data_IF_923684478787
#
_entry.id   IF_923684478787
#
_cell.length_a   1.000
_cell.length_b   1.000
_cell.length_c   1.000
_cell.angle_alpha   90.00
_cell.angle_beta   90.00
_cell.angle_gamma   90.00
#
_symmetry.space_group_name_H-M   'P 1'
#
loop_
_entity.id
_entity.type
_entity.pdbx_description
1 polymer ?
#
# COMPACT_ATOMS: atom_id res chain seq x y z
N UNK A 1 50.81 40.47 17.91
CA UNK A 1 51.14 39.97 16.89
C UNK A 1 49.92 38.42 16.03
N UNK A 2 48.85 38.56 16.46
CA UNK A 2 48.03 36.97 16.46
C UNK A 2 47.39 37.07 15.31
N UNK A 3 46.67 38.03 14.36
CA UNK A 3 45.70 38.42 13.63
C UNK A 3 45.65 37.21 12.43
N UNK A 4 47.01 36.60 12.03
CA UNK A 4 47.05 35.43 11.07
C UNK A 4 46.09 33.98 11.15
N UNK A 5 46.69 33.55 12.63
CA UNK A 5 46.10 32.59 13.29
C UNK A 5 44.24 32.41 13.64
N UNK A 6 44.04 33.68 14.31
CA UNK A 6 42.64 33.60 14.70
C UNK A 6 41.92 33.75 13.12
N UNK A 7 42.10 34.70 12.03
CA UNK A 7 41.63 34.49 10.70
C UNK A 7 41.60 33.20 10.20
N UNK A 8 42.74 32.35 10.47
CA UNK A 8 42.80 31.15 9.70
C UNK A 8 41.46 30.00 10.74
N UNK A 9 41.92 30.12 11.75
CA UNK A 9 40.39 29.66 12.50
C UNK A 9 38.81 29.68 11.92
N UNK A 10 38.98 31.05 11.99
CA UNK A 10 37.44 31.55 11.64
C UNK A 10 37.19 31.00 10.12
N UNK A 11 38.42 30.85 9.18
CA UNK A 11 38.08 30.18 7.67
C UNK A 11 37.53 28.67 7.73
N UNK A 12 38.42 27.59 8.80
CA UNK A 12 37.91 26.62 8.85
C UNK A 12 36.24 26.10 9.15
N UNK A 13 36.18 27.40 10.38
CA UNK A 13 34.54 26.89 10.69
C UNK A 13 33.71 26.98 9.04
N UNK A 14 34.05 28.25 8.94
CA UNK A 14 32.96 28.61 7.34
C UNK A 14 32.96 27.75 6.45
N UNK A 15 34.58 26.90 6.65
CA UNK A 15 34.15 25.73 5.29
C UNK A 15 33.18 24.21 6.01
N UNK A 16 33.81 23.91 7.28
CA UNK A 16 32.71 23.12 8.10
C UNK A 16 31.53 23.48 7.59
N UNK A 17 31.10 24.72 8.30
CA UNK A 17 29.66 25.00 8.25
C UNK A 17 29.24 24.93 6.36
N UNK A 18 30.16 25.09 5.23
CA UNK A 18 29.67 25.05 4.47
C UNK A 18 29.35 23.26 3.87
N UNK A 19 29.69 22.56 4.64
CA UNK A 19 30.33 21.16 4.01
C UNK A 19 28.80 20.62 4.70
N UNK A 20 28.71 21.01 6.21
CA UNK A 20 27.74 20.52 6.57
C UNK A 20 26.02 21.05 6.07
N UNK A 21 26.26 22.17 5.67
CA UNK A 21 25.48 22.69 4.49
C UNK A 21 25.14 21.72 3.06
N UNK A 22 25.61 21.29 2.68
CA UNK A 22 25.69 20.41 1.87
C UNK A 22 25.00 19.27 2.06
N UNK A 23 25.46 18.34 2.94
CA UNK A 23 25.46 17.15 3.95
C UNK A 23 24.01 17.61 3.84
N UNK A 24 22.92 18.14 4.87
CA UNK A 24 22.08 19.02 5.33
C UNK A 24 20.98 18.72 3.71
N UNK A 25 21.60 18.92 2.95
CA UNK A 25 20.23 19.25 1.69
C UNK A 25 20.81 17.96 0.94
N UNK A 26 21.55 16.93 0.85
CA UNK A 26 21.32 15.90 0.81
C UNK A 26 20.58 15.27 1.43
N UNK A 27 20.47 15.25 2.68
CA UNK A 27 19.54 14.26 3.78
C UNK A 27 18.19 14.84 3.40
N UNK A 28 17.67 16.32 2.98
CA UNK A 28 16.74 16.86 2.90
C UNK A 28 16.10 16.26 1.47
N UNK A 29 16.91 16.06 0.48
CA UNK A 29 16.43 15.43 -0.76
C UNK A 29 16.26 14.13 -0.32
N UNK A 30 16.63 13.14 0.22
CA UNK A 30 16.69 12.10 0.46
C UNK A 30 15.66 11.31 0.98
N UNK A 31 15.15 12.41 2.26
CA UNK A 31 13.75 12.31 2.89
C UNK A 31 12.71 13.03 2.26
N UNK A 32 12.54 13.62 0.97
CA UNK A 32 11.85 14.56 0.21
C UNK A 32 11.42 13.49 -0.70
N UNK A 33 12.44 12.60 -1.46
CA UNK A 33 12.11 11.31 -2.22
C UNK A 33 11.41 10.63 -0.91
N UNK A 34 11.73 10.14 -0.10
CA UNK A 34 10.76 9.03 0.79
C UNK A 34 9.77 9.48 0.89
N UNK A 35 9.68 10.20 1.14
CA UNK A 35 7.55 11.50 1.10
C UNK A 35 7.39 10.71 0.38
N UNK A 36 7.61 11.45 -1.03
CA UNK A 36 6.99 10.88 -2.80
C UNK A 36 6.79 9.67 -2.39
N UNK A 37 7.64 8.69 -2.12
CA UNK A 37 7.53 7.17 -2.14
C UNK A 37 6.43 6.91 -1.58
N UNK A 38 6.59 7.34 -0.26
CA UNK A 38 5.78 6.82 0.89
C UNK A 38 3.77 7.23 0.37
N UNK A 39 3.69 8.47 -0.22
CA UNK A 39 2.97 8.92 -0.87
C UNK A 39 1.66 7.98 -1.79
N UNK A 40 2.95 7.64 -2.87
CA UNK A 40 2.70 6.72 -4.23
C UNK A 40 2.21 5.29 -3.81
N UNK A 41 3.01 5.22 -2.67
CA UNK A 41 2.72 3.45 -2.33
C UNK A 41 1.48 3.16 -1.54
N UNK A 42 0.59 4.36 -0.66
CA UNK A 42 -0.42 5.01 -0.61
C UNK A 42 -1.44 5.33 -1.04
N UNK A 43 -1.66 5.65 -2.07
CA UNK A 43 -2.26 5.56 -3.11
C UNK A 43 -2.88 4.30 -3.82
N UNK A 44 -1.36 3.82 -4.06
CA UNK A 44 -1.70 2.51 -5.00
C UNK A 44 -2.26 1.57 -3.97
N UNK A 45 -2.06 1.36 -2.63
CA UNK A 45 -2.61 0.70 -1.24
C UNK A 45 -4.10 0.62 -1.73
N UNK A 46 -4.81 2.44 -1.67
CA UNK A 46 -6.14 2.77 -1.21
C UNK A 46 -6.42 2.34 -2.83
N UNK A 47 -6.17 2.29 -3.64
CA UNK A 47 -6.86 1.82 -5.45
C UNK A 47 -6.88 0.30 -5.44
N UNK A 48 -6.11 -0.65 -4.43
CA UNK A 48 -6.34 -1.75 -4.16
C UNK A 48 -7.41 -1.86 -3.18
N UNK A 49 -7.60 -1.27 -2.35
CA UNK A 49 -8.60 -1.68 -1.31
C UNK A 49 -9.89 -1.16 -2.18
N UNK A 50 -9.75 -0.55 -2.84
CA UNK A 50 -11.13 -0.56 -3.12
C UNK A 50 -11.35 -1.36 -4.00
N UNK A 51 -10.91 -1.67 -5.46
CA UNK A 51 -10.63 -3.11 -5.98
C UNK A 51 -11.45 -4.44 -5.20
N UNK A 52 -10.79 -4.51 -4.00
CA UNK A 52 -11.30 -5.78 -3.31
C UNK A 52 -12.36 -5.73 -2.08
N UNK A 53 -12.78 -4.15 -1.98
CA UNK A 53 -14.28 -3.99 -1.72
C UNK A 53 -15.21 -4.58 -2.59
N UNK A 54 -14.87 -4.06 -4.21
CA UNK A 54 -15.94 -4.35 -5.74
C UNK A 54 -15.80 -5.72 -5.49
N UNK A 55 -14.88 -6.42 -5.63
CA UNK A 55 -14.38 -7.79 -5.43
C UNK A 55 -15.28 -8.54 -4.32
N UNK A 56 -15.02 -8.20 -3.27
CA UNK A 56 -15.87 -8.88 -2.01
C UNK A 56 -17.16 -8.41 -2.14
N UNK A 57 -18.22 -7.21 -2.87
CA UNK A 57 -19.36 -7.24 -2.82
C UNK A 57 -19.47 -8.15 -4.44
N UNK A 58 -18.79 -8.53 -5.23
CA UNK A 58 -19.40 -9.37 -6.11
C UNK A 58 -19.19 -10.55 -5.39
N UNK A 59 -18.47 -11.05 -4.43
CA UNK A 59 -18.65 -12.52 -4.18
C UNK A 59 -19.86 -12.83 -3.83
N UNK A 60 -20.26 -11.26 -2.70
CA UNK A 60 -21.07 -11.66 -1.56
C UNK A 60 -22.70 -11.47 -2.42
N UNK A 61 -23.14 -11.57 -3.39
CA UNK A 61 -24.21 -11.55 -4.38
C UNK A 61 -24.21 -12.73 -5.25
N UNK A 62 -22.69 -13.31 -5.72
CA UNK A 62 -22.53 -14.56 -6.25
C UNK A 62 -22.79 -15.83 -4.92
N UNK A 63 -22.76 -15.52 -3.60
CA UNK A 63 -23.16 -15.84 -3.08
C UNK A 63 -24.60 -16.49 -2.81
N UNK A 64 -25.59 -14.75 -2.13
CA UNK A 64 -26.96 -14.93 -2.41
C UNK A 64 -27.58 -15.65 -3.22
N UNK A 65 -26.84 -15.34 -4.66
CA UNK A 65 -27.88 -15.99 -5.90
C UNK A 65 -27.63 -17.42 -5.44
N UNK A 66 -26.10 -18.11 -5.23
CA UNK A 66 -26.21 -19.52 -5.05
C UNK A 66 -26.82 -20.28 -3.99
N UNK A 67 -27.00 -19.61 -2.84
CA UNK A 67 -28.22 -19.80 -1.81
C UNK A 67 -29.37 -19.79 -2.45
N UNK A 68 -29.76 -19.02 -3.02
CA UNK A 68 -31.43 -19.07 -3.56
C UNK A 68 -31.80 -20.43 -4.41
N UNK A 69 -30.44 -20.46 -5.33
CA UNK A 69 -30.64 -21.87 -5.77
C UNK A 69 -30.55 -23.21 -5.29
N UNK A 70 -29.62 -23.24 -4.27
CA UNK A 70 -29.44 -24.68 -3.02
C UNK A 70 -30.76 -24.52 -2.45
N UNK A 71 -31.30 -23.26 -2.33
CA UNK A 71 -33.13 -23.40 -1.16
C UNK A 71 -33.81 -24.21 -2.08
N UNK A 72 -34.12 -23.84 -3.59
CA UNK A 72 -34.64 -24.21 -4.67
C UNK A 72 -34.38 -25.68 -4.83
N UNK A 73 -33.52 -26.06 -4.64
CA UNK A 73 -32.95 -27.51 -4.65
C UNK A 73 -33.23 -28.39 -3.82
N UNK A 74 -33.27 -27.49 -2.23
CA UNK A 74 -33.47 -28.69 -1.16
C UNK A 74 -35.19 -29.13 -0.56
N UNK A 75 -35.95 -28.31 -1.51
CA UNK A 75 -37.05 -28.66 -1.55
C UNK A 75 -37.93 -29.94 -2.73
N UNK A 76 -36.55 -30.63 -3.49
CA UNK A 76 -36.25 -31.50 -3.73
C UNK A 76 -36.18 -32.75 -2.61
N UNK A 77 -35.49 -32.78 -2.53
CA UNK A 77 -34.51 -33.93 -1.74
C UNK A 77 -33.90 -34.78 -2.23
N UNK A 78 -33.30 -34.61 -3.09
CA UNK A 78 -32.71 -35.53 -4.28
C UNK A 78 -31.41 -35.06 -4.68
N UNK A 79 -30.40 -36.05 -4.71
CA UNK A 79 -29.16 -35.55 -5.14
C UNK A 79 -28.91 -35.78 -6.40
N UNK A 80 -27.98 -34.58 -6.99
CA UNK A 80 -27.74 -35.24 -8.33
C UNK A 80 -27.82 -36.42 -9.31
N UNK A 81 -27.12 -37.29 -8.64
CA UNK A 81 -26.42 -38.83 -8.94
C UNK A 81 -27.91 -39.14 -9.04
N UNK A 82 -28.88 -38.65 -7.80
CA UNK A 82 -30.10 -40.06 -7.82
C UNK A 82 -30.99 -39.43 -9.11
N UNK A 83 -30.84 -38.01 -9.13
CA UNK A 83 -31.75 -37.31 -10.54
C UNK A 83 -31.24 -37.76 -11.53
N UNK A 84 -30.00 -38.00 -11.84
CA UNK A 84 -29.87 -38.71 -12.83
C UNK A 84 -29.91 -39.85 -13.38
N UNK A 85 -29.99 -40.62 -12.48
CA UNK A 85 -30.84 -42.03 -12.55
C UNK A 85 -32.16 -42.45 -12.85
N UNK A 86 -32.55 -41.73 -12.23
CA UNK A 86 -34.13 -41.50 -12.37
C UNK A 86 -34.22 -41.09 -13.41
N UNK A 87 -34.04 -39.99 -14.44
CA UNK A 87 -34.34 -40.05 -15.72
C UNK A 87 -34.04 -41.05 -16.59
N UNK A 88 -32.45 -41.63 -16.45
CA UNK A 88 -31.80 -42.55 -17.52
C UNK A 88 -33.19 -43.91 -16.91
N UNK A 89 -33.47 -44.00 -15.85
CA UNK A 89 -34.62 -45.10 -15.82
C UNK A 89 -35.65 -44.54 -16.53
N UNK A 90 -36.36 -43.49 -16.82
CA UNK A 90 -37.76 -43.18 -16.72
C UNK A 90 -37.63 -42.65 -18.87
N UNK A 91 -36.26 -42.47 -19.25
CA UNK A 91 -36.12 -42.83 -20.52
C UNK A 91 -35.78 -44.10 -21.39
N UNK A 92 -35.44 -45.07 -20.34
CA UNK A 92 -35.38 -46.26 -20.56
C UNK A 92 -36.77 -47.32 -20.74
N UNK A 93 -37.36 -46.38 -20.01
CA UNK A 93 -38.73 -47.43 -19.93
C UNK A 93 -39.71 -46.48 -21.12
N UNK A 94 -39.20 -45.46 -21.42
CA UNK A 94 -39.92 -44.82 -22.47
C UNK A 94 -39.56 -45.68 -23.96
N UNK A 95 -38.27 -45.75 -23.75
CA UNK A 95 -37.66 -46.39 -24.98
C UNK A 95 -37.66 -48.13 -25.01
N UNK A 96 -37.90 -48.56 -24.24
CA UNK A 96 -38.21 -50.30 -24.40
C UNK A 96 -39.44 -50.50 -23.86
N UNK A 97 -40.36 -50.01 -23.18
CA UNK A 97 -41.60 -50.47 -22.75
C UNK A 97 -42.58 -50.04 -23.90
N UNK A 98 -42.40 -49.09 -24.87
CA UNK A 98 -43.82 -48.82 -25.09
C UNK A 98 -44.93 -48.51 -24.98
N UNK A 99 -44.54 -47.43 -23.89
CA UNK A 99 -46.03 -47.40 -23.18
C UNK A 99 -47.24 -46.40 -24.08
N UNK A 100 -48.29 -46.39 -23.45
CA UNK A 100 -49.53 -45.52 -24.06
C UNK A 100 -48.93 -44.49 -23.92
N UNK A 101 -49.61 -43.47 -25.65
CA UNK A 101 -49.40 -41.89 -25.79
C UNK A 101 -49.85 -41.01 -24.46
N UNK A 102 -50.70 -41.14 -23.62
CA UNK A 102 -50.88 -40.59 -22.59
C UNK A 102 -49.78 -40.85 -21.50
N UNK A 103 -49.54 -42.57 -21.10
CA UNK A 103 -48.36 -42.31 -20.11
C UNK A 103 -47.21 -42.04 -20.73
N UNK A 104 -46.45 -42.26 -21.59
CA UNK A 104 -45.45 -41.47 -22.55
C UNK A 104 -45.40 -39.95 -22.17
N UNK A 105 -46.41 -39.01 -22.63
CA UNK A 105 -46.56 -37.25 -21.98
C UNK A 105 -46.17 -37.56 -20.43
N UNK A 106 -46.67 -38.20 -19.33
CA UNK A 106 -46.71 -38.13 -18.50
C UNK A 106 -45.02 -38.42 -17.87
N UNK A 107 -44.36 -39.30 -18.99
CA UNK A 107 -43.23 -40.07 -18.26
C UNK A 107 -41.77 -38.86 -19.09
N UNK A 108 -42.10 -38.32 -20.18
CA UNK A 108 -42.07 -37.19 -20.58
C UNK A 108 -41.84 -35.71 -19.66
N UNK A 109 -42.73 -35.82 -19.14
CA UNK A 109 -43.17 -34.04 -18.35
C UNK A 109 -41.90 -34.92 -17.00
N UNK A 110 -42.21 -35.89 -16.40
CA UNK A 110 -41.44 -36.16 -15.69
C UNK A 110 -39.86 -35.78 -15.79
N UNK A 111 -39.46 -36.41 -16.66
CA UNK A 111 -38.02 -36.12 -17.29
C UNK A 111 -37.37 -35.00 -17.58
N UNK A 112 -38.54 -33.78 -17.95
CA UNK A 112 -38.52 -32.39 -18.37
C UNK A 112 -38.35 -31.89 -16.42
N UNK A 113 -39.14 -32.23 -15.58
CA UNK A 113 -38.89 -31.77 -14.77
C UNK A 113 -37.86 -31.96 -13.34
N UNK A 114 -37.24 -33.41 -14.03
CA UNK A 114 -36.01 -33.80 -13.43
C UNK A 114 -34.10 -32.84 -13.84
N UNK A 115 -34.79 -32.62 -15.05
CA UNK A 115 -33.79 -31.43 -16.18
C UNK A 115 -33.53 -30.56 -15.86
N UNK A 116 -35.08 -29.82 -15.59
CA UNK A 116 -34.36 -28.29 -14.44
C UNK A 116 -33.78 -28.47 -13.09
N UNK A 117 -33.98 -29.42 -12.54
CA UNK A 117 -33.15 -29.60 -11.67
C UNK A 117 -31.62 -29.49 -11.71
N UNK A 118 -31.62 -30.25 -13.03
CA UNK A 118 -30.14 -30.77 -13.32
C UNK A 118 -29.25 -29.60 -13.45
N UNK A 119 -30.14 -28.52 -14.57
CA UNK A 119 -29.62 -27.45 -14.83
C UNK A 119 -29.17 -25.95 -13.41
N UNK A 120 -29.79 -26.67 -12.86
CA UNK A 120 -30.27 -25.57 -11.30
C UNK A 120 -28.68 -26.04 -10.71
N UNK A 121 -28.60 -27.61 -10.88
CA UNK A 121 -27.41 -27.96 -9.67
C UNK A 121 -26.22 -27.39 -10.62
N UNK A 122 -26.12 -27.63 -11.84
CA UNK A 122 -24.85 -27.48 -12.59
C UNK A 122 -24.59 -25.70 -12.84
N UNK A 123 -25.95 -24.69 -12.99
CA UNK A 123 -25.57 -22.98 -12.33
C UNK A 123 -24.94 -22.93 -11.13
N UNK A 124 -25.34 -23.54 -9.78
CA UNK A 124 -24.52 -23.76 -8.05
C UNK A 124 -23.21 -24.32 -8.62
N UNK A 125 -22.73 -24.73 -9.17
CA UNK A 125 -21.63 -26.26 -9.38
C UNK A 125 -20.45 -24.62 -10.32
N UNK A 126 -21.04 -23.86 -11.20
CA UNK A 126 -20.57 -22.89 -11.91
C UNK A 126 -20.19 -21.72 -11.35
N UNK A 127 -21.38 -21.02 -10.14
CA UNK A 127 -21.39 -19.89 -9.65
C UNK A 127 -20.04 -20.40 -8.30
N UNK A 128 -20.20 -21.69 -8.13
CA UNK A 128 -19.14 -21.91 -6.73
C UNK A 128 -17.86 -21.75 -7.56
N UNK A 129 -17.33 -22.25 -8.72
CA UNK A 129 -16.17 -22.04 -9.46
C UNK A 129 -15.91 -20.41 -9.32
N UNK A 130 -16.73 -19.72 -10.03
CA UNK A 130 -16.72 -18.23 -10.08
C UNK A 130 -16.35 -18.02 -8.57
N UNK A 131 -17.04 -18.08 -7.43
CA UNK A 131 -16.58 -17.64 -5.82
C UNK A 131 -15.32 -18.02 -5.53
N UNK A 132 -14.87 -19.53 -6.17
CA UNK A 132 -13.13 -19.73 -5.86
C UNK A 132 -12.48 -18.92 -6.51
N UNK A 133 -12.51 -18.39 -7.90
CA UNK A 133 -11.69 -17.78 -8.34
C UNK A 133 -11.46 -16.25 -8.19
N UNK A 134 -12.69 -15.51 -7.79
CA UNK A 134 -12.83 -14.32 -7.20
C UNK A 134 -12.28 -14.08 -5.99
N UNK A 135 -12.44 -15.21 -5.11
CA UNK A 135 -11.62 -15.53 -3.82
C UNK A 135 -10.16 -15.40 -3.55
N UNK A 136 -9.63 -16.05 -4.84
CA UNK A 136 -8.51 -16.65 -4.57
C UNK A 136 -7.76 -15.02 -5.71
N UNK A 137 -8.54 -14.02 -6.15
CA UNK A 137 -7.74 -13.08 -6.58
C UNK A 137 -8.07 -12.28 -5.69
N UNK A 138 -8.77 -11.67 -4.83
CA UNK A 138 -8.84 -11.61 -3.34
C UNK A 138 -7.79 -11.20 -2.67
N UNK A 139 -7.56 -12.16 -2.35
CA UNK A 139 -6.25 -13.13 -1.33
C UNK A 139 -4.91 -12.45 -2.24
N UNK A 140 -5.07 -12.55 -3.43
CA UNK A 140 -3.65 -12.14 -4.08
C UNK A 140 -3.84 -10.28 -4.29
N UNK A 141 -4.75 -9.60 -4.12
CA UNK A 141 -4.92 -8.35 -3.94
C UNK A 141 -4.91 -7.90 -2.39
N UNK A 142 -4.81 -8.56 -1.21
CA UNK A 142 -4.40 -8.31 0.29
C UNK A 142 -2.86 -8.79 0.14
N UNK A 143 -2.46 -9.86 -0.38
CA UNK A 143 -1.17 -9.92 -0.31
C UNK A 143 -0.31 -8.44 -0.93
N UNK A 144 -0.62 -7.91 -2.19
CA UNK A 144 -0.25 -6.89 -2.80
C UNK A 144 -0.36 -5.65 -1.77
N UNK A 145 -1.39 -5.70 -1.11
CA UNK A 145 -1.58 -4.67 -0.14
C UNK A 145 -0.86 -4.69 0.67
N UNK A 146 -0.50 -5.79 1.37
CA UNK A 146 0.29 -5.52 2.57
C UNK A 146 1.49 -5.47 2.37
N UNK A 147 2.09 -6.18 1.07
CA UNK A 147 3.35 -5.51 0.54
C UNK A 147 3.79 -3.94 0.40
N UNK A 148 2.84 -3.35 -0.30
CA UNK A 148 2.53 -2.15 -0.29
C UNK A 148 2.53 -1.13 0.82
N UNK A 149 1.90 -1.95 1.49
CA UNK A 149 1.90 -1.51 3.60
C UNK A 149 3.35 -1.61 3.69
N UNK A 150 3.64 -2.31 3.59
CA UNK A 150 5.52 -2.41 4.24
C UNK A 150 6.45 -1.72 3.56
N UNK A 151 6.06 -1.44 1.94
CA UNK A 151 7.06 -0.63 1.61
C UNK A 151 7.18 1.03 2.21
N UNK A 152 5.82 1.24 2.76
CA UNK A 152 5.31 2.42 3.46
C UNK A 152 5.47 2.38 4.51
N UNK A 153 5.85 1.76 5.53
CA UNK A 153 6.71 1.77 6.86
C UNK A 153 7.97 1.67 6.60
N UNK A 154 8.58 1.01 5.62
CA UNK A 154 10.22 1.50 5.64
C UNK A 154 10.51 2.57 4.57
N UNK A 155 9.57 3.26 3.89
CA UNK A 155 10.16 4.70 3.42
C UNK A 155 9.91 5.74 4.42
N UNK A 156 8.67 5.33 5.26
CA UNK A 156 8.56 6.14 6.91
C UNK A 156 9.83 6.40 7.32
N UNK A 157 10.14 5.31 8.09
CA UNK A 157 11.31 5.49 9.04
C UNK A 157 12.42 5.98 8.38
N UNK A 158 12.62 5.43 6.72
CA UNK A 158 14.19 5.61 6.29
C UNK A 158 13.47 7.98 6.43
N UNK A 159 12.36 8.06 6.02
CA UNK A 159 12.34 9.77 5.94
C UNK A 159 12.01 10.36 7.35
N UNK A 160 11.84 9.49 8.67
CA UNK A 160 12.19 9.88 9.89
C UNK A 160 13.52 9.67 10.37
N UNK A 161 14.10 8.63 9.72
CA UNK A 161 15.59 8.75 10.20
C UNK A 161 16.28 10.04 9.46
N UNK A 162 16.36 10.30 8.20
CA UNK A 162 16.77 11.42 7.56
C UNK A 162 16.69 12.97 8.48
N UNK A 163 15.06 12.96 8.45
CA UNK A 163 14.54 14.07 8.98
C UNK A 163 15.17 14.47 10.66
N UNK A 164 15.50 13.02 11.02
CA UNK A 164 16.52 13.08 12.93
C UNK A 164 17.88 13.73 12.18
N UNK A 165 18.41 13.03 10.96
CA UNK A 165 19.45 13.47 11.47
C UNK A 165 20.38 15.08 10.60
N UNK A 166 19.06 14.90 10.05
CA UNK A 166 18.81 16.52 9.55
C UNK A 166 18.87 17.37 10.55
N UNK A 167 17.81 16.97 11.31
CA UNK A 167 18.05 18.07 13.07
C UNK A 167 19.18 18.04 13.51
N UNK A 168 20.11 17.36 14.04
CA UNK A 168 21.04 16.95 14.32
C UNK A 168 22.17 18.07 13.66
N UNK A 169 22.13 17.76 12.28
CA UNK A 169 22.82 18.20 11.91
C UNK A 169 22.93 20.30 11.06
N UNK A 170 21.42 20.27 11.81
CA UNK A 170 21.12 21.89 11.75
C UNK A 170 21.63 22.28 12.82
N UNK A 171 21.32 21.78 14.46
CA UNK A 171 21.92 21.65 15.67
C UNK A 171 23.56 22.05 15.28
N UNK A 172 23.94 21.23 15.16
CA UNK A 172 25.58 21.53 14.63
C UNK A 172 25.74 22.57 13.84
N UNK A 173 25.16 23.34 13.09
CA UNK A 173 25.61 24.25 12.38
C UNK A 173 25.28 25.23 13.06
N UNK A 174 23.97 25.15 13.95
CA UNK A 174 23.64 26.47 15.07
C UNK A 174 24.93 27.14 15.63
N UNK A 175 25.12 25.79 16.64
CA UNK A 175 26.37 25.74 17.62
C UNK A 175 27.87 26.60 16.73
N UNK A 176 27.78 25.92 15.61
CA UNK A 176 29.19 26.30 14.72
C UNK A 176 28.91 28.05 14.33
N UNK A 177 27.51 28.09 14.11
CA UNK A 177 27.70 29.92 14.09
C UNK A 177 27.76 30.74 15.23
N UNK A 178 27.14 29.95 16.55
CA UNK A 178 27.69 30.60 17.56
C UNK A 178 29.11 31.05 17.58
N UNK A 179 29.98 29.93 17.60
CA UNK A 179 31.32 30.13 17.77
C UNK A 179 31.66 31.13 17.02
N UNK A 180 31.31 31.14 15.61
CA UNK A 180 32.00 31.74 14.45
C UNK A 180 31.56 33.40 15.26
N UNK A 181 29.94 33.71 15.38
CA UNK A 181 29.97 34.54 15.83
C UNK A 181 30.87 35.22 16.98
N UNK A 182 31.30 34.78 18.04
CA UNK A 182 32.07 34.99 19.16
C UNK A 182 32.99 35.07 18.79
N UNK A 183 33.91 34.40 17.86
CA UNK A 183 35.12 34.22 17.24
C UNK A 183 35.56 35.58 16.86
N UNK A 184 34.43 36.38 15.63
CA UNK A 184 33.96 37.19 15.05
C UNK A 184 34.39 38.83 15.64
N UNK A 185 33.27 38.53 16.77
CA UNK A 185 33.15 39.52 17.98
C UNK A 185 34.29 39.93 18.33
N UNK A 186 35.33 39.08 19.02
CA UNK A 186 36.46 39.12 19.84
C UNK A 186 37.38 39.89 18.84
N UNK A 187 37.40 39.09 17.66
CA UNK A 187 38.76 40.01 16.77
C UNK A 187 38.26 41.08 16.49
N UNK A 188 36.79 41.84 16.43
CA UNK A 188 36.24 42.74 15.77
C UNK A 188 36.98 43.78 17.13
N UNK A 189 36.34 43.64 18.46
CA UNK A 189 36.88 44.33 19.12
C UNK A 189 38.17 44.49 19.64
N UNK A 190 38.91 43.40 19.00
CA UNK A 190 40.36 44.07 19.66
C UNK A 190 40.70 44.59 18.49
N UNK A 191 40.41 44.51 17.02
CA UNK A 191 40.82 45.98 15.82
C UNK A 191 40.23 47.05 16.40
N UNK A 192 39.31 47.50 16.87
CA UNK A 192 38.80 48.89 17.25
C UNK A 192 39.38 49.55 18.49
N UNK A 193 40.11 48.14 19.68
CA UNK A 193 40.40 48.90 20.56
C UNK A 193 42.23 49.19 20.14
N UNK A 194 42.90 48.25 19.46
CA UNK A 194 43.51 48.96 18.53
C UNK A 194 44.28 50.00 18.00
N UNK A 195 42.89 50.04 17.42
CA UNK A 195 42.67 51.29 16.53
C UNK A 195 42.43 52.42 17.49
N UNK A 196 41.35 52.59 18.34
CA UNK A 196 41.64 53.63 19.63
C UNK A 196 42.94 54.18 20.03
N UNK A 197 43.80 52.88 20.19
CA UNK A 197 45.17 53.11 20.84
C UNK A 197 46.04 53.69 19.61
N UNK A 198 46.51 53.68 18.57
CA UNK A 198 46.96 54.28 17.43
C UNK A 198 46.60 55.48 17.35
N UNK A 199 45.20 55.95 17.42
CA UNK A 199 44.54 56.97 17.75
C UNK A 199 45.67 58.17 18.10
N UNK A 200 45.35 57.74 19.83
CA UNK A 200 45.65 57.94 21.23
C UNK A 200 47.35 58.20 21.42
N UNK A 201 48.05 57.26 20.29
CA UNK A 201 49.57 57.58 20.36
C UNK A 201 49.59 58.08 19.51
N UNK A 202 49.11 58.66 17.98
CA UNK A 202 49.61 59.86 17.16
C UNK A 202 49.28 61.50 17.82
N UNK A 203 47.72 61.52 18.72
CA UNK A 203 47.28 62.81 19.10
C UNK A 203 48.36 62.92 20.55
N UNK A 204 49.36 62.35 21.05
CA UNK A 204 50.61 62.56 22.12
C UNK A 204 51.57 62.89 21.76
N UNK A 205 52.15 62.42 20.80
CA UNK A 205 53.61 62.83 19.82
C UNK A 205 53.04 64.42 18.89
#
# INVERSE_FOLDING_TARGET
MDHPTEKKGIKEISNKIKELYEEAAELKKKRNEANELVKSHKEKRENINKIVKEKIENVRNLKNDRNKLITELKEVNLTKDNIIQKINHLETIVETKCPSLEREKELIGEIEYYRKFLEKSDAIDELSKKIKSLSEEISEYIKKSAEEHQKVLEYAKISAENHQKLMEKYDEINKLKKKYNESYEKIKNKSDENKKKEVENIEKK
#
